data_IF_186152932046
#
_entry.id   IF_186152932046
#
_cell.length_a   1.000
_cell.length_b   1.000
_cell.length_c   1.000
_cell.angle_alpha   90.00
_cell.angle_beta   90.00
_cell.angle_gamma   90.00
#
_symmetry.space_group_name_H-M   'P 1'
#
loop_
_entity.id
_entity.type
_entity.pdbx_description
1 polymer ?
#
# COMPACT_ATOMS: atom_id res chain seq x y z
N UNK A 1 -11.56 17.43 6.11
CA UNK A 1 -11.75 17.40 4.48
C UNK A 1 -13.42 17.64 3.88
N UNK A 2 -12.95 18.54 2.91
CA UNK A 2 -14.44 18.75 2.88
C UNK A 2 -15.46 17.67 2.44
N UNK A 3 -16.59 17.56 2.74
CA UNK A 3 -17.49 16.42 2.21
C UNK A 3 -17.77 16.12 0.43
N UNK A 4 -17.87 17.48 0.02
CA UNK A 4 -17.97 17.78 -1.13
C UNK A 4 -16.33 17.34 -1.89
N UNK A 5 -15.41 16.83 -1.48
CA UNK A 5 -14.36 16.32 -2.48
C UNK A 5 -14.17 14.79 -1.49
N UNK A 6 -14.91 14.87 -0.77
CA UNK A 6 -14.38 12.93 -0.69
C UNK A 6 -15.68 12.26 -1.37
N UNK A 7 -17.33 13.01 -1.65
CA UNK A 7 -17.70 12.42 -2.70
C UNK A 7 -17.67 12.31 -3.91
N UNK A 8 -16.84 13.40 -3.92
CA UNK A 8 -16.74 13.75 -5.48
C UNK A 8 -14.98 12.57 -6.05
N UNK A 9 -14.10 12.48 -5.06
CA UNK A 9 -13.05 11.11 -5.37
C UNK A 9 -13.49 10.10 -5.36
N UNK A 10 -14.59 9.80 -4.46
CA UNK A 10 -15.00 8.24 -4.43
C UNK A 10 -15.63 7.94 -6.08
N UNK A 11 -16.61 8.91 -6.49
CA UNK A 11 -16.57 9.01 -7.65
C UNK A 11 -15.87 8.44 -8.36
N UNK A 12 -14.58 9.34 -8.85
CA UNK A 12 -13.59 9.01 -9.74
C UNK A 12 -13.07 7.82 -9.92
N UNK A 13 -12.52 7.75 -8.44
CA UNK A 13 -12.20 6.33 -8.24
C UNK A 13 -13.16 4.97 -8.82
N UNK A 14 -14.36 5.19 -8.18
CA UNK A 14 -15.11 4.10 -8.57
C UNK A 14 -15.53 4.44 -9.90
N UNK A 15 -15.53 5.23 -10.67
CA UNK A 15 -15.72 4.93 -12.37
C UNK A 15 -14.33 4.36 -13.01
N UNK A 16 -13.75 4.64 -12.20
CA UNK A 16 -12.10 4.12 -12.79
C UNK A 16 -11.93 2.45 -12.50
N UNK A 17 -12.56 1.97 -11.54
CA UNK A 17 -12.45 0.62 -11.45
C UNK A 17 -13.49 -0.02 -12.12
N UNK A 18 -14.42 0.67 -12.93
CA UNK A 18 -15.60 -0.31 -13.94
C UNK A 18 -14.66 -0.31 -14.95
N UNK A 19 -13.71 0.75 -15.52
CA UNK A 19 -12.63 0.43 -16.45
C UNK A 19 -11.76 -1.04 -16.17
N UNK A 20 -11.25 -1.35 -14.84
CA UNK A 20 -10.34 -2.16 -14.30
C UNK A 20 -11.17 -3.72 -15.04
N UNK A 21 -12.71 -3.23 -14.07
CA UNK A 21 -13.52 -4.34 -13.58
C UNK A 21 -14.02 -5.01 -15.53
N UNK A 22 -14.37 -4.75 -16.46
CA UNK A 22 -14.78 -4.30 -17.42
C UNK A 22 -13.75 -4.53 -18.78
N UNK A 23 -12.09 -4.75 -18.40
CA UNK A 23 -11.16 -4.69 -18.99
C UNK A 23 -10.96 -5.96 -19.48
N UNK A 24 -10.64 -5.80 -21.47
CA UNK A 24 -10.88 -6.68 -21.80
C UNK A 24 -9.31 -7.51 -21.64
N UNK A 25 -9.32 -8.86 -20.93
CA UNK A 25 -8.19 -9.63 -20.69
C UNK A 25 -7.40 -9.88 -22.02
N UNK A 26 -8.44 -10.29 -22.52
CA UNK A 26 -7.77 -10.68 -24.08
C UNK A 26 -6.47 -9.72 -24.41
N UNK A 27 -6.75 -8.59 -24.49
CA UNK A 27 -5.82 -7.45 -25.03
C UNK A 27 -5.26 -6.16 -23.88
N UNK A 28 -4.83 -6.87 -23.15
CA UNK A 28 -4.23 -6.37 -22.01
C UNK A 28 -2.86 -5.23 -22.73
N UNK A 29 -2.33 -5.51 -23.49
CA UNK A 29 -1.43 -4.73 -24.06
C UNK A 29 0.19 -4.77 -23.16
N UNK A 30 0.28 -5.70 -22.20
CA UNK A 30 1.19 -5.78 -21.75
C UNK A 30 2.26 -5.78 -22.35
N UNK A 31 3.05 -4.54 -21.68
CA UNK A 31 4.47 -4.34 -21.77
C UNK A 31 5.28 -4.18 -20.65
N UNK A 32 6.86 -5.08 -20.76
CA UNK A 32 7.60 -4.95 -19.69
C UNK A 32 8.21 -3.65 -19.06
N UNK A 33 7.95 -3.36 -17.85
CA UNK A 33 9.07 -2.73 -17.63
C UNK A 33 10.60 -2.82 -17.07
N UNK A 34 11.17 -2.10 -16.36
CA UNK A 34 12.99 -2.72 -16.20
C UNK A 34 13.01 -3.76 -15.15
N UNK A 35 12.98 -4.94 -15.64
CA UNK A 35 13.25 -5.96 -14.51
C UNK A 35 12.46 -7.18 -14.99
N UNK A 36 12.55 -8.46 -14.50
CA UNK A 36 11.58 -9.79 -14.70
C UNK A 36 10.28 -9.44 -14.39
N UNK A 37 9.90 -8.94 -13.30
CA UNK A 37 8.52 -9.24 -12.77
C UNK A 37 7.61 -7.85 -13.09
N UNK A 38 7.88 -6.63 -13.70
CA UNK A 38 7.60 -5.24 -13.29
C UNK A 38 6.77 -4.72 -15.21
N UNK A 39 5.35 -5.03 -14.80
CA UNK A 39 4.84 -5.13 -15.89
C UNK A 39 3.94 -3.90 -15.84
N UNK A 40 3.39 -3.26 -16.98
CA UNK A 40 2.27 -2.53 -17.18
C UNK A 40 1.24 -2.81 -18.86
N UNK A 41 0.27 -2.70 -18.26
CA UNK A 41 -1.20 -2.46 -19.21
C UNK A 41 -1.39 -1.20 -19.82
N UNK A 42 -2.05 -1.63 -20.56
CA UNK A 42 -3.11 0.04 -21.21
C UNK A 42 -3.83 0.42 -20.57
N UNK A 43 -4.51 -0.47 -19.62
CA UNK A 43 -5.68 -0.28 -18.39
C UNK A 43 -4.35 0.39 -17.58
N UNK A 44 -3.15 0.47 -16.94
CA UNK A 44 -2.67 1.26 -15.77
C UNK A 44 -2.91 2.77 -16.20
N UNK A 45 -1.78 3.21 -17.42
CA UNK A 45 -1.64 4.31 -18.48
C UNK A 45 -3.51 4.80 -18.23
N UNK A 46 -3.87 4.44 -18.92
CA UNK A 46 -5.42 5.07 -19.23
C UNK A 46 -6.72 5.28 -17.61
N UNK A 47 -6.23 4.13 -16.66
CA UNK A 47 -7.14 4.60 -15.31
C UNK A 47 -5.71 5.96 -14.88
N UNK A 48 -4.40 5.81 -14.86
CA UNK A 48 -3.72 6.64 -14.27
C UNK A 48 -4.75 8.41 -14.85
N UNK A 49 -4.81 8.39 -16.47
CA UNK A 49 -5.06 9.37 -16.85
C UNK A 49 -6.41 10.05 -16.29
N UNK A 50 -7.46 9.03 -16.48
CA UNK A 50 -8.62 9.45 -15.85
C UNK A 50 -8.77 10.04 -14.68
N UNK A 51 -7.64 9.16 -13.75
CA UNK A 51 -7.80 9.40 -12.06
C UNK A 51 -7.23 11.03 -11.99
N UNK A 52 -6.22 11.55 -12.60
CA UNK A 52 -5.36 12.57 -13.06
C UNK A 52 -6.34 13.74 -13.05
N UNK A 53 -7.24 13.09 -14.05
CA UNK A 53 -8.23 14.23 -14.90
C UNK A 53 -9.29 14.50 -13.58
N UNK A 54 -9.73 13.40 -13.50
CA UNK A 54 -10.85 13.88 -12.49
C UNK A 54 -10.46 14.26 -11.01
N UNK A 55 -9.37 13.96 -10.28
CA UNK A 55 -8.51 14.23 -9.73
C UNK A 55 -8.54 16.25 -9.36
N UNK A 56 -8.05 16.17 -10.52
CA UNK A 56 -7.53 17.73 -10.71
C UNK A 56 -8.63 18.60 -10.93
N UNK A 57 -9.82 17.80 -11.66
CA UNK A 57 -11.21 18.97 -11.33
C UNK A 57 -11.65 19.36 -9.75
N UNK A 58 -10.76 18.39 -9.08
CA UNK A 58 -11.38 18.31 -7.36
C UNK A 58 -10.92 19.53 -6.63
N UNK A 59 -9.05 18.94 -7.05
CA UNK A 59 -7.82 20.10 -6.29
C UNK A 59 -6.82 20.78 -7.85
N UNK A 60 -7.47 21.79 -8.05
CA UNK A 60 -6.76 22.15 -9.93
C UNK A 60 -5.21 22.46 -9.29
N UNK A 61 -5.07 22.95 -8.05
CA UNK A 61 -3.30 23.24 -7.69
C UNK A 61 -2.59 22.07 -7.02
N UNK A 62 -3.02 21.32 -6.71
CA UNK A 62 -2.75 19.75 -6.34
C UNK A 62 -2.03 19.45 -7.63
N UNK A 63 -0.46 19.22 -7.43
CA UNK A 63 0.49 18.27 -8.05
C UNK A 63 -0.49 16.54 -7.95
N UNK A 64 0.82 15.83 -8.94
CA UNK A 64 0.33 14.80 -9.32
C UNK A 64 1.72 13.87 -9.33
N UNK A 65 1.78 12.59 -8.48
CA UNK A 65 2.59 11.97 -8.28
C UNK A 65 1.99 10.47 -9.30
N UNK A 66 2.37 9.72 -10.35
CA UNK A 66 1.53 8.53 -10.28
C UNK A 66 2.78 7.62 -10.74
N UNK A 67 2.90 5.98 -10.37
CA UNK A 67 3.46 5.13 -10.80
C UNK A 67 3.84 5.21 -12.33
N UNK A 68 2.65 5.61 -13.19
CA UNK A 68 2.29 5.39 -14.70
C UNK A 68 3.47 6.94 -15.02
N UNK A 69 4.71 7.24 -15.81
CA UNK A 69 5.54 8.35 -16.24
C UNK A 69 6.46 8.44 -15.66
N UNK A 70 6.92 9.66 -16.33
CA UNK A 70 8.34 9.79 -16.06
C UNK A 70 9.16 10.86 -14.65
N UNK A 71 8.36 10.84 -13.55
CA UNK A 71 8.47 11.68 -12.76
C UNK A 71 8.45 10.45 -11.35
N UNK A 72 10.21 10.17 -11.07
CA UNK A 72 10.41 9.53 -10.11
C UNK A 72 10.74 10.33 -8.90
N UNK A 73 10.56 11.85 -8.92
CA UNK A 73 10.63 12.81 -7.71
C UNK A 73 9.50 13.22 -7.09
N UNK A 74 9.27 13.53 -5.45
CA UNK A 74 8.10 13.70 -5.13
C UNK A 74 8.06 15.85 -5.90
N UNK A 75 7.18 15.90 -6.20
CA UNK A 75 6.92 17.36 -6.61
C UNK A 75 6.79 18.51 -5.19
N UNK A 76 7.47 19.17 -5.85
CA UNK A 76 7.33 20.71 -4.95
C UNK A 76 6.33 20.98 -4.64
N UNK A 77 5.01 20.62 -4.36
CA UNK A 77 3.84 21.58 -4.12
C UNK A 77 3.37 21.09 -2.64
N UNK A 78 2.85 21.92 -2.10
CA UNK A 78 1.70 22.30 -1.30
C UNK A 78 1.30 21.22 -0.77
N UNK A 79 -0.47 20.82 -2.16
CA UNK A 79 -0.56 19.53 -2.59
C UNK A 79 -0.20 18.71 -3.15
N UNK A 80 -0.18 17.38 -3.30
CA UNK A 80 0.43 16.19 -3.78
C UNK A 80 -0.77 15.59 -3.91
N UNK A 81 -1.47 14.77 -4.92
CA UNK A 81 -1.81 13.20 -5.42
C UNK A 81 -0.72 12.19 -5.39
N UNK A 82 -0.69 10.98 -5.06
CA UNK A 82 0.17 10.01 -4.72
C UNK A 82 -1.10 9.10 -5.02
N UNK A 83 -0.75 8.58 -6.27
CA UNK A 83 -1.60 7.33 -7.23
C UNK A 83 -0.89 6.25 -7.61
N UNK A 84 -1.40 5.08 -7.28
CA UNK A 84 -1.26 3.46 -8.42
C UNK A 84 -3.10 3.26 -8.84
N UNK A 85 -2.34 3.24 -10.39
CA UNK A 85 -3.86 3.46 -11.20
C UNK A 85 -4.57 1.87 -10.88
N UNK A 86 -3.26 0.75 -10.98
CA UNK A 86 -3.60 -0.45 -10.28
C UNK A 86 -2.61 -1.27 -10.02
N UNK A 87 -2.43 -1.34 -8.59
CA UNK A 87 -2.06 -2.32 -7.16
C UNK A 87 -1.99 -3.18 -7.43
N UNK A 88 -0.76 -4.18 -7.84
CA UNK A 88 -1.28 -5.64 -8.43
C UNK A 88 -2.06 -6.37 -9.69
N UNK A 89 -0.42 -5.27 -10.43
CA UNK A 89 -1.06 -5.55 -11.96
C UNK A 89 -0.84 -6.93 -12.54
N UNK A 90 0.45 -8.05 -12.21
CA UNK A 90 0.37 -9.37 -12.01
C UNK A 90 -0.88 -10.00 -11.60
N UNK A 91 -1.44 -9.60 -10.50
CA UNK A 91 -2.78 -10.28 -10.23
C UNK A 91 -3.81 -10.16 -11.13
N UNK A 92 -3.74 -8.56 -12.05
CA UNK A 92 -5.05 -8.01 -12.74
C UNK A 92 -4.42 -8.95 -14.53
N UNK A 93 -3.51 -9.15 -14.46
CA UNK A 93 -2.95 -9.82 -15.36
C UNK A 93 -3.56 -11.21 -15.76
N UNK A 94 -3.30 -11.95 -14.62
CA UNK A 94 -3.65 -13.59 -14.36
C UNK A 94 -4.74 -13.41 -14.13
N UNK A 95 -5.53 -12.67 -14.16
CA UNK A 95 -6.97 -12.87 -13.68
C UNK A 95 -7.24 -13.13 -12.34
N UNK A 96 -6.37 -12.80 -11.45
CA UNK A 96 -6.71 -12.69 -9.65
C UNK A 96 -7.25 -11.30 -9.64
N UNK A 97 -8.82 -11.99 -9.17
CA UNK A 97 -9.30 -10.36 -8.51
C UNK A 97 -9.34 -10.08 -7.09
N UNK A 98 -7.42 -9.99 -7.58
CA UNK A 98 -7.02 -9.10 -5.72
C UNK A 98 -6.16 -7.79 -6.75
N UNK A 99 -6.73 -6.72 -6.92
CA UNK A 99 -5.79 -5.33 -7.71
C UNK A 99 -6.92 -4.36 -7.13
N UNK A 100 -6.67 -2.94 -7.18
CA UNK A 100 -6.79 -1.90 -6.36
C UNK A 100 -6.62 -1.02 -6.90
N UNK A 101 -7.50 0.28 -7.12
CA UNK A 101 -6.78 1.66 -7.16
C UNK A 101 -6.10 1.94 -6.00
N UNK A 102 -4.98 2.78 -5.54
CA UNK A 102 -4.47 3.44 -4.26
C UNK A 102 -4.64 5.29 -4.62
N UNK A 103 -5.22 5.73 -4.26
CA UNK A 103 -5.23 7.61 -4.20
C UNK A 103 -4.59 7.73 -2.79
N UNK A 104 -3.87 8.69 -2.61
CA UNK A 104 -3.63 9.40 -1.54
C UNK A 104 -3.36 11.13 -1.86
N UNK A 105 -3.82 11.70 -0.90
CA UNK A 105 -4.02 13.54 -0.75
C UNK A 105 -2.97 13.46 0.21
N UNK A 106 -1.59 14.24 -0.02
CA UNK A 106 -0.41 14.56 1.16
C UNK A 106 -0.74 16.17 0.85
N UNK A 107 -0.75 16.90 2.01
CA UNK A 107 -0.14 18.38 2.26
C UNK A 107 1.15 18.17 2.83
N UNK A 108 1.92 19.13 2.31
CA UNK A 108 3.61 18.93 3.38
C UNK A 108 4.19 18.17 3.64
N UNK A 109 3.95 16.87 2.71
CA UNK A 109 4.63 15.60 2.39
C UNK A 109 3.84 15.03 3.84
N UNK A 110 2.39 14.90 4.36
CA UNK A 110 1.56 14.33 5.29
C UNK A 110 0.40 14.01 4.27
N UNK A 111 0.14 12.58 4.64
CA UNK A 111 -1.20 12.07 4.01
C UNK A 111 -2.05 12.39 5.15
N UNK A 112 -2.98 13.32 4.06
CA UNK A 112 -4.15 14.07 5.06
C UNK A 112 -5.65 13.18 4.65
N UNK A 113 -5.51 12.43 3.14
CA UNK A 113 -6.98 12.06 2.79
C UNK A 113 -6.26 10.17 2.30
N UNK A 114 -6.75 9.54 1.91
CA UNK A 114 -6.51 8.05 1.35
C UNK A 114 -7.57 7.54 1.13
N UNK A 115 -7.84 6.87 -0.30
CA UNK A 115 -8.62 5.78 -0.59
C UNK A 115 -7.71 4.72 -1.27
N UNK A 116 -8.72 3.38 -1.11
CA UNK A 116 -8.15 2.44 -1.87
C UNK A 116 -9.34 1.39 -2.56
N UNK A 117 -9.49 1.34 -3.89
CA UNK A 117 -10.70 0.44 -4.05
C UNK A 117 -10.20 -0.57 -4.77
N UNK A 118 -11.12 -1.90 -4.14
CA UNK A 118 -10.90 -3.02 -4.99
C UNK A 118 -12.03 -3.04 -6.07
N UNK A 119 -12.55 -3.08 -7.57
CA UNK A 119 -13.66 -2.97 -8.00
C UNK A 119 -14.33 -4.47 -8.25
N UNK A 120 -13.37 -5.59 -8.07
CA UNK A 120 -13.57 -6.64 -8.08
C UNK A 120 -14.56 -7.16 -7.31
N UNK A 121 -14.46 -6.80 -5.63
CA UNK A 121 -14.99 -7.12 -4.48
C UNK A 121 -16.49 -5.81 -3.79
N UNK A 122 -15.78 -4.83 -4.48
CA UNK A 122 -16.41 -3.68 -4.35
C UNK A 122 -16.50 -2.87 -3.05
N UNK A 123 -15.17 -3.25 -2.59
CA UNK A 123 -14.16 -2.87 -1.16
C UNK A 123 -13.79 -1.72 -1.58
N UNK A 124 -14.37 -0.34 -1.12
CA UNK A 124 -13.59 0.80 -0.38
C UNK A 124 -13.74 1.17 0.26
N UNK A 125 -12.00 1.34 0.60
CA UNK A 125 -11.78 1.92 1.95
C UNK A 125 -10.81 3.42 2.16
N UNK A 126 -11.54 4.26 3.19
CA UNK A 126 -11.13 5.25 2.90
C UNK A 126 -10.93 5.94 4.53
N UNK A 127 -10.05 7.04 4.92
CA UNK A 127 -9.60 7.66 6.00
C UNK A 127 -9.04 8.74 5.27
N UNK A 128 -9.49 10.38 6.35
CA UNK A 128 -8.84 11.02 7.01
C UNK A 128 -8.03 11.46 7.72
N UNK A 129 -6.75 12.28 7.86
CA UNK A 129 -6.29 12.12 9.45
C UNK A 129 -6.85 13.05 10.34
N UNK A 130 -7.17 11.92 11.20
CA UNK A 130 -8.25 12.44 12.54
C UNK A 130 -9.70 11.50 12.56
N UNK A 131 -9.81 11.58 11.24
CA UNK A 131 -11.39 11.18 10.94
C UNK A 131 -11.92 9.49 11.11
N UNK A 132 -10.61 8.82 11.29
CA UNK A 132 -11.11 7.48 11.51
C UNK A 132 -10.82 6.68 9.80
N UNK A 133 -11.16 5.31 9.93
CA UNK A 133 -10.97 4.72 8.80
C UNK A 133 -12.55 3.56 8.65
N UNK A 134 -12.70 3.93 7.31
CA UNK A 134 -13.77 3.06 7.00
C UNK A 134 -13.53 2.38 5.81
N UNK A 135 -14.13 1.12 5.73
CA UNK A 135 -14.78 -0.16 4.60
C UNK A 135 -15.99 0.31 4.40
N UNK A 136 -16.59 0.74 2.85
CA UNK A 136 -18.29 1.36 2.24
C UNK A 136 -18.87 1.99 3.12
N UNK A 137 -18.39 3.19 4.00
CA UNK A 137 -18.59 3.84 4.76
C UNK A 137 -19.16 3.50 6.36
N UNK A 138 -18.54 2.04 6.80
CA UNK A 138 -18.54 1.29 7.74
C UNK A 138 -17.41 1.46 8.70
N UNK A 139 -17.19 1.75 9.92
CA UNK A 139 -15.94 2.18 10.44
C UNK A 139 -15.27 0.62 10.56
N UNK A 140 -14.00 0.92 10.08
CA UNK A 140 -12.98 -0.28 10.57
C UNK A 140 -11.92 -0.32 11.61
N UNK A 141 -11.35 -1.17 12.46
CA UNK A 141 -10.52 -1.02 13.42
C UNK A 141 -9.36 -2.41 12.81
N UNK A 142 -8.40 -1.79 13.62
CA UNK A 142 -7.27 -2.98 13.77
C UNK A 142 -7.13 -3.83 14.24
N UNK A 143 -6.51 -5.37 14.55
CA UNK A 143 -6.72 -6.32 15.36
C UNK A 143 -5.54 -5.64 16.39
N UNK A 144 -6.54 -6.14 17.88
CA UNK A 144 -5.63 -6.12 19.22
C UNK A 144 -5.08 -7.89 19.56
N UNK A 145 -5.18 -8.20 18.84
CA UNK A 145 -4.52 -9.54 18.81
C UNK A 145 -2.97 -9.93 18.74
N UNK A 146 -2.18 -9.99 19.55
CA UNK A 146 -0.46 -10.35 18.90
C UNK A 146 -0.40 -11.55 18.38
N UNK A 147 0.58 -11.21 17.73
CA UNK A 147 1.81 -11.74 16.93
C UNK A 147 1.31 -13.31 16.68
N UNK A 148 1.30 -14.33 17.69
CA UNK A 148 1.34 -15.63 17.79
C UNK A 148 -0.09 -15.94 17.19
N UNK A 149 -1.33 -15.08 17.15
CA UNK A 149 -2.65 -15.25 17.27
C UNK A 149 -3.17 -14.76 15.90
N UNK A 150 -2.57 -14.14 14.95
CA UNK A 150 -2.98 -13.77 13.65
C UNK A 150 -1.87 -14.59 12.68
N UNK A 151 -2.44 -13.61 11.68
CA UNK A 151 -1.74 -13.92 10.00
C UNK A 151 -1.27 -12.68 9.30
N UNK A 152 0.09 -13.19 9.40
CA UNK A 152 1.28 -12.03 8.50
C UNK A 152 0.80 -11.96 7.19
N UNK A 153 0.92 -10.57 6.30
CA UNK A 153 0.79 -10.85 5.21
C UNK A 153 2.12 -9.70 4.94
N UNK A 154 2.83 -10.76 3.84
CA UNK A 154 4.38 -10.49 3.37
C UNK A 154 4.04 -10.15 1.65
N UNK A 155 4.96 -9.09 1.72
CA UNK A 155 5.43 -8.64 0.26
C UNK A 155 7.21 -9.41 0.23
N UNK A 156 7.60 -9.77 -1.21
CA UNK A 156 8.13 -10.25 -1.61
C UNK A 156 9.61 -9.14 -2.69
N UNK A 157 9.23 -7.62 -2.47
CA UNK A 157 9.71 -7.19 -3.44
C UNK A 157 10.49 -7.38 -4.90
N UNK A 158 9.69 -8.15 -5.66
CA UNK A 158 9.86 -8.89 -6.74
C UNK A 158 10.64 -8.33 -8.15
N UNK A 159 10.86 -6.75 -8.17
CA UNK A 159 11.46 -6.41 -8.58
C UNK A 159 13.19 -6.12 -8.35
N UNK A 160 13.27 -6.34 -6.78
CA UNK A 160 14.58 -6.36 -6.47
C UNK A 160 15.37 -7.16 -6.47
N UNK A 161 15.92 -8.37 -6.65
CA UNK A 161 16.44 -9.78 -6.81
C UNK A 161 17.51 -9.66 -5.53
N UNK A 162 18.32 -8.20 -5.34
CA UNK A 162 18.97 -8.48 -4.04
C UNK A 162 17.98 -8.60 -2.81
N UNK A 163 16.73 -7.98 -2.88
CA UNK A 163 15.98 -8.15 -1.73
C UNK A 163 15.55 -9.64 -1.49
N UNK A 164 14.95 -10.40 -1.97
CA UNK A 164 14.88 -12.48 -2.29
C UNK A 164 15.44 -12.92 -1.40
N UNK A 165 16.51 -12.42 -0.57
CA UNK A 165 16.89 -13.91 0.72
C UNK A 165 16.62 -12.75 2.21
N UNK A 166 16.33 -11.53 2.14
CA UNK A 166 15.97 -10.81 3.19
C UNK A 166 14.33 -11.15 3.43
N UNK A 167 13.66 -10.84 2.52
CA UNK A 167 12.23 -10.92 2.31
C UNK A 167 12.20 -12.46 3.05
N UNK A 168 12.40 -13.80 2.01
CA UNK A 168 12.44 -14.58 2.64
C UNK A 168 12.68 -15.42 3.72
N UNK A 169 14.17 -14.50 4.31
CA UNK A 169 14.05 -14.77 5.55
C UNK A 169 13.12 -14.08 6.79
N UNK A 170 12.65 -13.07 6.10
CA UNK A 170 11.65 -12.53 7.33
C UNK A 170 9.79 -12.85 6.97
N UNK A 171 9.82 -13.73 5.81
CA UNK A 171 8.64 -14.55 5.83
C UNK A 171 8.89 -15.76 6.69
N UNK A 172 10.31 -15.96 6.91
CA UNK A 172 10.00 -17.63 7.61
C UNK A 172 10.09 -17.49 9.49
N UNK A 173 10.64 -16.08 9.37
CA UNK A 173 10.67 -15.55 10.91
C UNK A 173 8.96 -15.59 11.02
N UNK A 174 8.33 -14.60 10.48
CA UNK A 174 7.00 -14.72 10.63
C UNK A 174 6.25 -15.98 10.56
N UNK A 175 6.56 -17.18 9.81
CA UNK A 175 5.48 -18.01 9.77
C UNK A 175 5.99 -19.05 10.83
N UNK A 176 7.15 -18.63 11.73
CA UNK A 176 7.45 -19.24 13.17
C UNK A 176 6.45 -18.23 14.42
N UNK A 177 6.15 -17.49 14.38
CA UNK A 177 5.50 -16.61 15.29
C UNK A 177 4.13 -16.48 15.08
N UNK A 178 3.47 -16.51 13.75
CA UNK A 178 2.37 -16.31 12.96
C UNK A 178 1.56 -17.70 13.40
N UNK A 179 -0.01 -17.48 13.21
CA UNK A 179 -0.62 -18.82 12.90
C UNK A 179 -0.48 -19.29 11.31
N UNK A 180 -0.44 -18.30 10.61
CA UNK A 180 0.01 -18.46 9.37
C UNK A 180 0.76 -16.93 8.25
N UNK A 181 0.94 -17.39 7.21
CA UNK A 181 1.14 -15.62 6.10
C UNK A 181 0.81 -16.07 5.08
N UNK A 182 0.32 -15.22 4.42
CA UNK A 182 -0.15 -14.89 3.21
C UNK A 182 0.59 -14.33 2.42
N UNK A 183 0.83 -14.09 0.73
CA UNK A 183 1.78 -13.24 -0.38
C UNK A 183 0.31 -13.24 -1.08
N UNK A 184 -0.39 -11.84 -0.87
CA UNK A 184 -1.02 -11.33 -1.97
C UNK A 184 -0.83 -11.22 -3.51
N UNK A 185 -0.22 -10.21 -2.84
CA UNK A 185 0.49 -9.25 -4.57
C UNK A 185 -0.30 -8.04 -5.05
N UNK A 186 -0.65 -7.59 -3.86
CA UNK A 186 -1.36 -5.99 -3.99
C UNK A 186 -1.00 -5.73 -2.61
N UNK A 187 0.55 -4.65 -2.47
CA UNK A 187 0.44 -3.97 -1.20
C UNK A 187 -0.41 -3.17 -0.36
N UNK A 188 -0.84 -2.64 -1.42
CA UNK A 188 -2.63 -1.41 -0.79
C UNK A 188 -3.54 -2.40 -0.08
N UNK A 189 -3.64 -3.59 -0.88
CA UNK A 189 -4.98 -4.61 -0.06
C UNK A 189 -4.47 -4.61 0.98
N UNK A 190 -2.96 -5.40 1.16
CA UNK A 190 -2.55 -6.10 2.37
C UNK A 190 -2.32 -5.08 3.40
N UNK A 191 -2.04 -3.48 3.09
CA UNK A 191 -2.28 -2.79 4.22
C UNK A 191 -4.32 -2.43 4.74
N UNK A 192 -4.81 -2.55 3.62
CA UNK A 192 -6.04 -2.91 3.87
C UNK A 192 -6.59 -3.68 4.94
N UNK A 193 -5.83 -4.96 5.09
CA UNK A 193 -6.43 -6.85 5.51
C UNK A 193 -5.59 -5.97 7.39
N UNK A 194 -4.62 -5.11 7.24
CA UNK A 194 -4.27 -4.79 8.40
C UNK A 194 -5.06 -3.75 9.14
N UNK A 195 -5.43 -3.04 8.46
CA UNK A 195 -6.75 -1.58 9.16
C UNK A 195 -7.59 -2.40 9.21
N UNK A 196 -8.46 -3.55 8.61
CA UNK A 196 -9.71 -4.13 9.03
C UNK A 196 -9.51 -5.32 10.12
N UNK A 197 -8.62 -5.57 10.38
CA UNK A 197 -8.19 -6.50 11.62
C UNK A 197 -7.84 -7.64 11.45
N UNK A 198 -7.72 -8.23 9.78
CA UNK A 198 -8.06 -9.52 9.49
C UNK A 198 -6.44 -10.31 9.21
N UNK A 199 -5.44 -8.83 9.36
CA UNK A 199 -4.05 -9.69 9.75
C UNK A 199 -3.78 -8.39 10.79
N UNK A 200 -2.63 -9.22 11.43
CA UNK A 200 -1.82 -8.27 12.89
C UNK A 200 -0.60 -7.48 12.02
N UNK A 201 -0.20 -7.96 11.23
CA UNK A 201 1.08 -7.24 10.54
C UNK A 201 1.11 -7.57 8.96
N UNK A 202 1.63 -6.57 8.31
CA UNK A 202 1.74 -6.61 6.83
C UNK A 202 3.86 -5.85 7.09
N UNK A 203 4.54 -6.91 5.97
CA UNK A 203 6.03 -5.89 5.80
C UNK A 203 6.66 -6.03 4.14
N UNK A 204 7.02 -5.55 3.71
CA UNK A 204 7.85 -5.39 2.70
C UNK A 204 9.10 -4.57 2.34
N UNK A 205 9.98 -4.98 2.16
CA UNK A 205 11.35 -4.64 1.75
C UNK A 205 11.78 -3.47 1.10
N UNK A 206 10.91 -3.43 0.77
CA UNK A 206 10.56 -2.36 -0.45
C UNK A 206 9.54 -2.09 -1.48
N UNK A 207 8.92 0.01 -1.13
CA UNK A 207 7.72 -0.31 -1.77
C UNK A 207 7.52 1.16 -2.65
N UNK A 208 7.19 1.52 -3.43
CA UNK A 208 7.50 3.03 -3.61
C UNK A 208 6.02 3.82 -2.93
N UNK A 209 6.14 5.06 -3.09
CA UNK A 209 5.34 5.48 -2.33
C UNK A 209 3.66 5.81 -2.93
N UNK A 210 3.19 5.18 -4.06
CA UNK A 210 2.05 5.28 -4.41
C UNK A 210 1.58 3.87 -4.29
N UNK A 211 2.22 2.84 -3.52
CA UNK A 211 2.15 1.20 -2.56
C UNK A 211 1.60 1.45 -1.74
N UNK A 212 2.07 2.41 -1.09
CA UNK A 212 2.00 2.53 0.63
C UNK A 212 1.19 3.97 1.14
N UNK A 213 1.18 4.65 0.66
CA UNK A 213 0.75 6.20 1.09
C UNK A 213 -0.47 5.88 1.71
N UNK A 214 -1.57 5.28 0.41
CA UNK A 214 -3.34 5.52 0.94
C UNK A 214 -2.99 4.64 2.17
N UNK A 215 -2.60 3.47 1.82
CA UNK A 215 -2.21 2.11 3.19
C UNK A 215 -2.18 2.40 4.32
N UNK A 216 -1.00 3.56 4.62
CA UNK A 216 -0.54 3.82 5.94
C UNK A 216 -1.40 4.99 6.77
N UNK A 217 -2.20 5.73 5.60
CA UNK A 217 -2.97 6.62 6.57
C UNK A 217 -4.15 5.59 7.12
N UNK A 218 -4.86 4.87 6.27
CA UNK A 218 -5.87 3.92 6.54
C UNK A 218 -6.03 3.04 7.76
N UNK A 219 -4.18 2.43 8.04
CA UNK A 219 -3.65 2.10 9.00
C UNK A 219 -4.08 2.58 10.25
N UNK A 220 -3.50 3.62 9.96
CA UNK A 220 -3.33 4.61 11.43
C UNK A 220 -4.49 4.88 11.87
N UNK A 221 -5.24 5.58 11.37
CA UNK A 221 -6.66 6.08 11.73
C UNK A 221 -7.65 4.88 11.82
N UNK A 222 -7.21 3.58 11.68
CA UNK A 222 -7.65 2.13 12.14
C UNK A 222 -7.10 2.34 13.58
N UNK A 223 -6.27 2.78 13.70
CA UNK A 223 -6.05 2.52 15.22
C UNK A 223 -4.20 1.65 15.40
N UNK A 224 -3.84 1.72 14.38
CA UNK A 224 -2.60 0.76 13.95
C UNK A 224 -1.54 1.70 14.18
N UNK A 225 0.20 0.70 13.55
CA UNK A 225 1.06 1.59 13.43
C UNK A 225 1.66 1.37 12.12
N UNK A 226 2.63 2.08 11.61
CA UNK A 226 2.87 2.07 9.92
C UNK A 226 4.86 2.91 10.18
N UNK A 227 5.68 2.34 9.56
CA UNK A 227 6.91 2.69 9.80
C UNK A 227 7.85 1.94 9.23
N UNK A 228 9.35 2.33 8.83
CA UNK A 228 9.78 1.28 7.96
C UNK A 228 10.54 0.34 8.95
N UNK A 229 11.73 -0.40 8.14
CA UNK A 229 12.25 -2.08 9.17
C UNK A 229 12.87 -1.25 10.15
N UNK A 230 13.18 -0.19 10.55
CA UNK A 230 14.13 0.45 11.55
C UNK A 230 13.66 0.62 13.12
N UNK A 231 11.72 0.80 12.37
CA UNK A 231 10.70 1.28 13.29
C UNK A 231 10.97 3.26 13.32
N UNK A 232 11.19 3.56 12.01
CA UNK A 232 11.48 5.19 11.82
C UNK A 232 10.18 5.29 11.16
N UNK A 233 9.47 6.27 11.61
CA UNK A 233 7.81 7.31 10.86
C UNK A 233 8.51 7.14 9.56
N UNK A 234 7.80 6.88 8.11
CA UNK A 234 7.54 6.54 6.63
C UNK A 234 8.26 7.82 5.95
N UNK A 235 8.78 8.49 5.37
CA UNK A 235 9.26 9.64 4.56
C UNK A 235 8.04 9.65 3.45
N UNK A 236 7.33 10.51 3.39
CA UNK A 236 6.29 10.40 2.62
C UNK A 236 6.82 11.03 1.01
N UNK A 237 6.46 10.27 -0.10
CA UNK A 237 7.02 10.44 -1.21
C UNK A 237 8.95 9.44 -1.67
N UNK A 238 9.19 8.79 -0.89
CA UNK A 238 10.59 8.14 -0.68
C UNK A 238 10.19 6.48 -0.38
N UNK A 239 10.58 6.10 -1.46
CA UNK A 239 10.40 4.35 -1.44
C UNK A 239 11.51 3.44 -0.88
N UNK A 240 11.10 2.85 0.41
CA UNK A 240 11.42 2.28 1.45
C UNK A 240 10.75 1.13 1.71
N UNK A 241 11.44 0.72 2.65
CA UNK A 241 10.83 -0.59 3.57
C UNK A 241 8.85 -0.15 4.47
N UNK A 242 8.36 -1.26 4.31
CA UNK A 242 7.17 -0.57 5.50
C UNK A 242 6.73 -1.79 6.16
N UNK A 243 6.47 -1.80 6.91
CA UNK A 243 5.95 -2.36 8.46
C UNK A 243 4.67 -1.97 8.70
N UNK A 244 3.65 -2.35 8.56
CA UNK A 244 2.22 -2.12 9.24
C UNK A 244 1.66 -2.95 10.94
N UNK A 245 0.85 -2.87 11.30
CA UNK A 245 0.78 -3.44 12.23
C UNK A 245 -0.77 -3.04 13.23
N UNK A 246 -0.70 -4.48 13.94
CA UNK A 246 -2.50 -4.16 14.53
C UNK A 246 -2.15 -3.28 15.97
N UNK A 247 -2.64 -2.92 17.20
CA UNK A 247 -2.49 -2.73 18.43
C UNK A 247 -1.98 -3.50 19.23
N UNK A 248 -2.31 -4.58 19.40
CA UNK A 248 -1.71 -6.05 20.08
C UNK A 248 -0.48 -6.72 19.67
N UNK A 249 0.20 -6.35 18.53
CA UNK A 249 1.66 -6.74 17.93
C UNK A 249 2.85 -5.57 18.67
N UNK A 250 3.42 -6.12 19.49
CA UNK A 250 4.51 -5.77 20.34
C UNK A 250 5.80 -6.40 19.79
N UNK A 251 7.21 -5.93 20.28
CA UNK A 251 8.39 -6.66 19.97
C UNK A 251 8.76 -6.76 18.93
N UNK A 252 8.15 -6.11 18.05
CA UNK A 252 8.58 -6.39 16.32
C UNK A 252 9.97 -5.81 16.40
N UNK A 253 10.49 -4.77 16.85
CA UNK A 253 11.63 -4.21 17.44
C UNK A 253 12.45 -4.43 18.25
N UNK A 254 13.67 -5.20 17.98
CA UNK A 254 14.54 -5.63 19.19
C UNK A 254 15.40 -4.12 19.52
N UNK A 255 15.52 -3.42 20.59
CA UNK A 255 16.87 -2.54 20.89
C UNK A 255 17.57 -3.10 20.89
N UNK A 256 18.85 -2.87 20.16
CA UNK A 256 19.90 -2.82 20.25
C UNK A 256 20.86 -2.54 21.31
N UNK A 257 22.07 -3.17 21.88
CA UNK A 257 22.69 -2.50 22.97
C UNK A 257 23.07 -0.79 22.50
N UNK A 258 23.10 -0.54 21.31
CA UNK A 258 23.68 0.76 20.48
C UNK A 258 22.32 1.55 20.79
N UNK A 259 21.29 1.47 21.37
CA UNK A 259 20.03 2.47 21.65
C UNK A 259 18.87 2.77 19.89
N UNK A 260 19.86 1.93 19.19
CA UNK A 260 19.30 2.02 17.61
C UNK A 260 17.66 1.05 17.55
N UNK A 261 16.73 0.84 17.42
CA UNK A 261 15.93 0.46 17.17
C UNK A 261 15.92 -0.11 15.93
N UNK A 262 16.24 -1.69 15.73
CA UNK A 262 15.89 -2.25 14.42
C UNK A 262 15.07 -3.38 14.34
N UNK A 263 14.49 -3.23 13.19
CA UNK A 263 13.13 -3.54 13.07
C UNK A 263 13.74 -5.51 12.70
N UNK A 264 14.65 -6.19 12.92
CA UNK A 264 15.12 -7.36 12.76
C UNK A 264 16.49 -7.09 12.66
N UNK A 265 17.28 -7.27 13.57
CA UNK A 265 19.01 -7.92 13.46
C UNK A 265 19.33 -9.00 11.63
N UNK A 266 19.73 -7.91 11.31
CA UNK A 266 20.48 -9.42 9.95
C UNK A 266 21.11 -10.33 10.81
N UNK A 267 20.62 -11.65 9.99
CA UNK A 267 20.80 -12.98 10.33
C UNK A 267 22.45 -12.77 10.02
N UNK A 268 23.33 -13.40 11.95
CA UNK A 268 24.23 -13.67 11.83
C UNK A 268 24.89 -14.47 11.39
N UNK A 269 26.20 -14.23 10.76
CA UNK A 269 26.99 -15.30 10.12
C UNK A 269 26.79 -16.97 11.15
N UNK A 270 26.79 -17.35 10.65
CA UNK A 270 27.02 -18.68 11.55
C UNK A 270 26.01 -20.11 11.09
N UNK A 271 25.79 -20.30 10.07
CA UNK A 271 26.02 -22.12 9.63
C UNK A 271 27.39 -23.06 9.65
N UNK A 272 28.17 -23.04 10.15
CA UNK A 272 29.05 -24.35 10.21
C UNK A 272 28.24 -25.35 9.77
#
# INVERSE_FOLDING_TARGET
>A
MEKEFKEGAEKVIRACGEIIRNADRSELGIESKEGHANFVTKYDALVQKELQEGLKELRPDAAFLGEEGDSSEYPDAEEVFIVDPIDGTTNFMVGLDHSCISVALSRKREVVYAAIYNPFTDAYYEAEKGGGAYRNHEPIHVSGEPLERGVAYIGTAPYYEELTEVSFAKAREYLKRCIDIRRSGSAALDLCCVAEGRAVIFFEAKLQPWDYAAGSLIVKEAGGGVMDWNGRPLEIGTAGSVVAYGSGVTGIWDQTDSGQTVCFAPAGEGIR
#
